data_IF_553682237019
#
_entry.id   IF_553682237019
#
_cell.length_a   1.000
_cell.length_b   1.000
_cell.length_c   1.000
_cell.angle_alpha   90.00
_cell.angle_beta   90.00
_cell.angle_gamma   90.00
#
_symmetry.space_group_name_H-M   'P 1'
#
loop_
_entity.id
_entity.type
_entity.pdbx_description
1 polymer ?
#
# COMPACT_ATOMS: atom_id res chain seq x y z
N UNK A 1 8.35 8.99 -10.25
CA UNK A 1 7.67 9.91 -10.88
C UNK A 1 6.84 9.35 -11.67
N UNK A 2 6.64 8.19 -12.21
CA UNK A 2 5.31 7.28 -12.47
C UNK A 2 4.27 7.81 -11.51
N UNK A 3 3.50 7.04 -10.47
CA UNK A 3 2.80 7.58 -9.53
C UNK A 3 1.85 8.88 -9.66
N UNK A 4 3.19 10.10 -9.48
CA UNK A 4 2.62 11.11 -9.69
C UNK A 4 2.51 11.67 -10.91
N UNK A 5 2.85 11.21 -12.16
CA UNK A 5 2.51 11.36 -12.98
C UNK A 5 0.87 10.74 -13.96
N UNK A 6 0.78 9.82 -13.12
CA UNK A 6 -0.47 9.43 -13.13
C UNK A 6 -1.74 9.81 -12.10
N UNK A 7 -1.57 10.65 -11.66
CA UNK A 7 -2.24 11.98 -10.76
C UNK A 7 -2.42 10.90 -9.51
N UNK A 8 -1.48 9.84 -8.70
CA UNK A 8 -1.85 9.31 -7.32
C UNK A 8 -1.18 10.61 -6.33
N UNK A 9 -1.56 10.04 -5.54
CA UNK A 9 -1.12 10.90 -4.33
C UNK A 9 0.47 10.13 -3.46
N UNK A 10 1.14 10.18 -3.46
CA UNK A 10 2.18 9.39 -3.47
C UNK A 10 3.13 9.79 -1.99
N UNK A 11 2.67 9.02 -0.98
CA UNK A 11 3.18 8.91 0.14
C UNK A 11 4.23 7.61 0.48
N UNK A 12 5.11 8.24 1.01
CA UNK A 12 6.10 6.96 2.05
C UNK A 12 6.15 7.05 3.34
N UNK A 13 6.58 6.40 4.03
CA UNK A 13 7.40 5.74 5.20
C UNK A 13 8.66 6.19 5.40
N UNK A 14 9.46 5.84 6.16
CA UNK A 14 11.00 6.35 6.67
C UNK A 14 11.07 4.82 5.87
N UNK A 15 12.32 4.70 5.78
CA UNK A 15 13.48 4.38 5.13
C UNK A 15 13.77 2.93 5.72
N UNK A 16 13.03 1.58 5.20
CA UNK A 16 13.16 0.45 5.78
C UNK A 16 11.94 0.36 6.88
N UNK A 17 10.91 1.03 6.68
CA UNK A 17 9.98 0.91 8.20
C UNK A 17 8.86 0.28 7.04
N UNK A 18 7.85 0.15 7.52
CA UNK A 18 6.55 -0.82 6.88
C UNK A 18 5.83 0.67 6.44
N UNK A 19 5.43 0.70 5.32
CA UNK A 19 4.25 2.02 5.15
C UNK A 19 2.79 0.81 4.27
N UNK A 20 1.59 1.02 4.27
CA UNK A 20 0.94 0.21 4.10
C UNK A 20 -0.05 1.42 3.27
N UNK A 21 -0.91 1.75 2.18
CA UNK A 21 -2.04 2.68 1.80
C UNK A 21 -2.78 1.68 0.88
N UNK A 22 -4.06 1.77 1.67
CA UNK A 22 -5.31 1.37 1.09
C UNK A 22 -6.22 2.19 0.52
N UNK A 23 -6.80 2.95 -1.02
CA UNK A 23 -7.55 3.21 -1.29
C UNK A 23 -8.41 2.21 -1.81
N UNK A 24 -9.70 2.28 -1.40
CA UNK A 24 -10.54 0.82 -1.77
C UNK A 24 -10.08 -0.13 -2.15
N UNK A 25 -10.09 -0.87 -3.37
CA UNK A 25 -9.28 -1.65 -3.94
C UNK A 25 -8.03 -1.83 -4.22
N UNK A 26 -7.25 -0.65 -4.24
CA UNK A 26 -5.62 -0.60 -4.45
C UNK A 26 -5.36 -0.39 -3.19
N UNK A 27 -4.47 -1.08 -3.23
CA UNK A 27 -3.25 -1.62 -1.99
C UNK A 27 -2.22 -1.54 -2.36
N UNK A 28 -1.10 -0.75 -1.77
CA UNK A 28 0.20 -0.66 -1.87
C UNK A 28 1.15 -0.88 -1.14
N UNK A 29 2.42 -1.20 -1.22
CA UNK A 29 3.19 -1.21 0.26
C UNK A 29 4.87 -0.98 -0.58
N UNK A 30 5.56 -0.18 0.64
CA UNK A 30 6.54 0.02 0.19
C UNK A 30 7.84 -0.79 0.27
N UNK A 31 8.16 -1.37 1.23
CA UNK A 31 9.20 -2.17 1.14
C UNK A 31 8.97 -3.69 1.31
N UNK A 32 9.94 -4.76 1.27
CA UNK A 32 9.75 -6.58 1.98
C UNK A 32 9.09 -6.28 3.70
N UNK A 33 9.63 -5.15 4.44
CA UNK A 33 8.92 -5.27 5.64
C UNK A 33 7.48 -4.88 5.79
N UNK A 34 6.95 -3.88 4.75
CA UNK A 34 5.53 -3.81 4.51
C UNK A 34 4.46 -4.96 4.11
N UNK A 35 5.39 -5.97 3.68
CA UNK A 35 4.64 -7.33 2.77
C UNK A 35 3.69 -7.95 3.30
N UNK A 36 3.63 -8.22 5.13
CA UNK A 36 2.80 -8.80 5.63
C UNK A 36 1.34 -7.90 6.10
N UNK A 37 1.78 -6.59 6.16
CA UNK A 37 0.54 -5.52 6.37
C UNK A 37 -0.14 -5.49 4.95
N UNK A 38 0.64 -5.61 3.71
CA UNK A 38 -0.17 -5.24 2.63
C UNK A 38 -1.22 -6.68 2.21
N UNK A 39 -0.51 -7.61 2.61
CA UNK A 39 -0.96 -9.34 2.58
C UNK A 39 -2.47 -9.26 3.61
N UNK A 40 -2.28 -8.86 4.53
CA UNK A 40 -3.57 -8.83 5.83
C UNK A 40 -4.48 -7.23 5.48
N UNK A 41 -4.47 -6.68 4.93
CA UNK A 41 -5.29 -5.95 3.95
C UNK A 41 -5.90 -6.72 2.69
N UNK A 42 -5.23 -6.90 1.90
CA UNK A 42 -5.69 -8.22 0.81
C UNK A 42 -6.61 -8.88 1.59
N UNK A 43 -6.38 -9.51 2.34
CA UNK A 43 -6.83 -10.52 2.98
C UNK A 43 -8.56 -10.31 3.47
N UNK A 44 -8.28 -8.62 4.39
CA UNK A 44 -9.40 -7.88 4.52
C UNK A 44 -10.01 -7.47 3.51
N UNK A 45 -9.56 -6.86 2.56
CA UNK A 45 -10.24 -6.35 1.80
C UNK A 45 -11.13 -7.44 0.53
N UNK A 46 -11.07 -8.64 0.92
CA UNK A 46 -11.32 -9.83 -0.01
C UNK A 46 -12.74 -10.61 1.20
N UNK A 47 -12.80 -10.50 2.32
CA UNK A 47 -14.30 -10.40 3.48
C UNK A 47 -15.27 -9.40 3.48
N UNK A 48 -14.55 -8.44 2.91
CA UNK A 48 -16.07 -7.40 3.09
C UNK A 48 -16.49 -7.12 1.54
N UNK A 49 -16.69 -7.90 0.83
CA UNK A 49 -17.37 -8.05 -0.37
C UNK A 49 -18.50 -9.45 -0.64
#
# INVERSE_FOLDING_TARGET
DMLKENTATYTRGDDWAPHIVVDGKLITGQNPASSEGAAKAVVQALQEA
#
